data_IF_543325657108
#
_entry.id   IF_543325657108
#
_cell.length_a   1.000
_cell.length_b   1.000
_cell.length_c   1.000
_cell.angle_alpha   90.00
_cell.angle_beta   90.00
_cell.angle_gamma   90.00
#
_symmetry.space_group_name_H-M   'P 1'
#
loop_
_entity.id
_entity.type
_entity.pdbx_description
1 polymer ?
#
# COMPACT_ATOMS: atom_id res chain seq x y z
N UNK A 1 33.32 -21.51 -8.20
CA UNK A 1 32.92 -21.37 -9.29
C UNK A 1 32.24 -19.86 -9.03
N UNK A 2 32.66 -18.91 -10.76
CA UNK A 2 32.60 -17.45 -10.31
C UNK A 2 30.51 -17.45 -10.14
N UNK A 3 30.33 -16.65 -9.65
CA UNK A 3 28.81 -16.57 -9.50
C UNK A 3 28.49 -15.39 -10.66
N UNK A 4 27.46 -16.05 -11.62
CA UNK A 4 27.45 -14.88 -12.94
C UNK A 4 25.69 -13.95 -12.74
N UNK A 5 25.07 -14.79 -11.51
CA UNK A 5 23.23 -14.33 -11.19
C UNK A 5 23.80 -13.92 -9.89
N UNK A 6 22.88 -12.66 -9.67
CA UNK A 6 22.90 -11.46 -9.09
C UNK A 6 21.49 -11.75 -8.31
N UNK A 7 20.55 -11.32 -7.98
CA UNK A 7 19.53 -11.67 -7.23
C UNK A 7 18.38 -12.94 -8.03
N UNK A 8 18.11 -13.11 -7.45
CA UNK A 8 16.59 -14.16 -8.08
C UNK A 8 15.08 -14.36 -7.28
N UNK A 9 14.87 -13.97 -8.47
CA UNK A 9 13.27 -13.63 -7.78
C UNK A 9 12.15 -14.92 -8.51
N UNK A 10 11.06 -15.87 -7.22
CA UNK A 10 10.04 -16.71 -7.77
C UNK A 10 8.74 -16.54 -7.22
N UNK A 11 8.14 -15.85 -7.86
CA UNK A 11 6.97 -16.59 -7.39
C UNK A 11 6.32 -17.80 -6.78
N UNK A 12 5.58 -18.29 -5.65
CA UNK A 12 5.44 -19.73 -5.50
C UNK A 12 3.89 -19.85 -5.63
N UNK A 13 3.95 -20.99 -6.19
CA UNK A 13 2.30 -21.14 -5.92
C UNK A 13 1.85 -21.96 -5.10
N UNK A 14 0.95 -21.57 -4.27
CA UNK A 14 0.38 -22.31 -3.16
C UNK A 14 -1.29 -22.40 -3.44
N UNK A 15 -1.38 -23.41 -1.90
CA UNK A 15 -2.91 -23.98 -2.11
C UNK A 15 -3.94 -22.43 -1.47
N UNK A 16 -5.21 -22.61 -2.43
CA UNK A 16 -6.18 -21.71 -1.82
C UNK A 16 -6.48 -21.22 -0.40
N UNK A 17 -6.16 -20.57 0.00
CA UNK A 17 -5.27 -20.26 1.55
C UNK A 17 -7.63 -19.44 2.22
N UNK A 18 -7.37 -20.28 3.35
CA UNK A 18 -9.25 -20.22 4.11
C UNK A 18 -9.02 -19.62 5.29
N UNK A 19 -9.74 -19.02 5.48
CA UNK A 19 -10.39 -18.75 6.99
C UNK A 19 -9.69 -19.88 8.51
N UNK A 20 -8.99 -19.34 9.33
CA UNK A 20 -8.60 -20.55 10.10
C UNK A 20 -7.23 -21.05 9.84
N UNK A 21 -6.88 -21.13 8.81
CA UNK A 21 -5.83 -21.87 8.01
C UNK A 21 -4.78 -21.53 8.96
N UNK A 22 -3.73 -22.52 9.11
CA UNK A 22 -2.43 -22.04 9.29
C UNK A 22 -1.36 -21.85 8.49
N UNK A 23 -1.19 -20.34 8.13
CA UNK A 23 -0.73 -19.52 7.21
C UNK A 23 0.81 -20.22 7.27
N UNK A 24 1.69 -19.80 8.19
CA UNK A 24 2.85 -20.56 8.76
C UNK A 24 3.24 -21.60 8.55
N UNK A 25 2.50 -22.50 8.52
CA UNK A 25 3.06 -24.13 8.17
C UNK A 25 2.49 -24.21 6.10
N UNK A 26 1.66 -23.51 5.71
CA UNK A 26 1.58 -23.17 4.39
C UNK A 26 2.40 -22.43 3.46
N UNK A 27 3.36 -21.45 4.26
CA UNK A 27 4.47 -20.44 3.96
C UNK A 27 5.70 -21.72 3.92
N UNK A 28 6.06 -22.79 5.02
CA UNK A 28 7.16 -23.40 5.08
C UNK A 28 7.18 -24.15 4.08
N UNK A 29 5.93 -25.42 3.70
CA UNK A 29 5.60 -26.33 3.00
C UNK A 29 5.42 -25.56 1.65
N UNK A 30 5.39 -24.85 1.64
CA UNK A 30 5.39 -24.44 0.18
C UNK A 30 6.89 -23.82 -0.49
N UNK A 31 7.46 -23.10 0.29
CA UNK A 31 8.75 -23.13 0.45
C UNK A 31 10.10 -23.92 -0.06
N UNK A 32 9.79 -24.53 0.90
CA UNK A 32 10.27 -25.98 0.82
C UNK A 32 10.06 -27.27 -0.17
N UNK A 33 8.69 -27.41 -0.23
CA UNK A 33 8.49 -27.76 -1.52
C UNK A 33 9.03 -27.32 -3.03
N UNK A 34 8.71 -25.97 -3.15
CA UNK A 34 9.58 -25.44 -4.04
C UNK A 34 10.89 -25.38 -4.39
N UNK A 35 11.96 -25.45 -3.45
CA UNK A 35 13.40 -25.31 -3.11
C UNK A 35 13.61 -27.25 -3.81
N UNK A 36 12.98 -28.39 -2.99
CA UNK A 36 12.64 -29.24 -3.83
C UNK A 36 12.78 -29.55 -5.04
N UNK A 37 11.12 -29.54 -5.36
CA UNK A 37 10.79 -29.79 -6.88
C UNK A 37 11.97 -28.78 -8.00
N UNK A 38 12.11 -27.57 -7.82
CA UNK A 38 12.56 -26.62 -8.77
C UNK A 38 14.26 -26.24 -8.56
N UNK A 39 14.77 -27.55 -7.43
CA UNK A 39 16.04 -27.79 -7.00
C UNK A 39 17.17 -26.51 -6.96
N UNK A 40 16.52 -25.35 -5.87
CA UNK A 40 17.57 -24.70 -5.96
C UNK A 40 17.86 -24.77 -3.88
N UNK A 41 18.95 -24.30 -3.72
CA UNK A 41 18.73 -24.56 -2.09
C UNK A 41 18.72 -22.93 -1.59
N UNK A 42 17.99 -23.08 -0.34
CA UNK A 42 18.01 -22.01 0.90
C UNK A 42 19.34 -21.58 1.82
N UNK A 43 19.81 -20.70 1.36
CA UNK A 43 20.53 -19.59 2.16
C UNK A 43 20.40 -18.91 3.33
N UNK A 44 21.16 -18.23 4.23
CA UNK A 44 21.70 -18.04 4.89
C UNK A 44 21.04 -16.20 4.43
N UNK A 45 19.87 -15.62 4.96
CA UNK A 45 19.50 -13.97 4.48
C UNK A 45 19.04 -14.23 3.07
N UNK A 46 18.42 -15.39 2.36
CA UNK A 46 17.45 -15.22 1.86
C UNK A 46 16.01 -14.96 1.90
N UNK A 47 15.38 -14.06 1.43
CA UNK A 47 14.14 -13.61 2.17
C UNK A 47 12.66 -13.93 1.61
N UNK A 48 12.49 -14.69 1.98
CA UNK A 48 10.33 -14.92 1.89
C UNK A 48 9.24 -13.71 2.35
N UNK A 49 8.57 -13.58 0.99
CA UNK A 49 7.85 -12.34 1.54
C UNK A 49 6.02 -13.04 1.08
N UNK A 50 5.36 -12.67 1.77
CA UNK A 50 4.13 -13.26 2.15
C UNK A 50 3.30 -12.08 1.63
N UNK A 51 1.99 -12.12 0.96
CA UNK A 51 0.96 -10.80 0.75
C UNK A 51 0.15 -10.86 1.75
N UNK A 52 0.31 -9.51 2.30
CA UNK A 52 -0.90 -8.85 3.45
C UNK A 52 -2.10 -9.46 3.17
N UNK A 53 -2.70 -10.25 1.64
CA UNK A 53 -3.89 -10.49 1.14
C UNK A 53 -4.43 -11.98 1.81
N UNK A 54 -3.24 -13.01 1.91
CA UNK A 54 -3.61 -14.61 2.78
C UNK A 54 -3.12 -14.65 3.44
N UNK A 55 -2.70 -13.31 4.35
CA UNK A 55 -2.64 -13.53 6.01
C UNK A 55 -3.61 -13.51 6.68
N UNK A 56 -4.58 -12.07 6.05
CA UNK A 56 -6.04 -11.51 6.19
C UNK A 56 -6.84 -12.73 6.09
N UNK A 57 -6.91 -12.84 5.37
CA UNK A 57 -8.05 -13.93 4.76
C UNK A 57 -7.64 -15.39 5.72
N UNK A 58 -6.47 -15.75 6.07
CA UNK A 58 -6.37 -17.09 7.13
C UNK A 58 -6.98 -16.46 8.29
N UNK A 59 -6.99 -14.97 8.85
CA UNK A 59 -6.72 -14.84 10.35
C UNK A 59 -8.65 -14.67 10.33
N UNK A 60 -9.53 -14.65 9.04
CA UNK A 60 -10.76 -14.14 9.18
C UNK A 60 -11.12 -12.86 9.45
N UNK A 61 -10.32 -11.98 9.06
CA UNK A 61 -10.80 -10.54 9.74
C UNK A 61 -11.30 -9.82 8.86
N UNK A 62 -12.54 -10.30 8.98
CA UNK A 62 -13.72 -9.61 7.86
C UNK A 62 -14.52 -8.74 9.09
N UNK A 63 -15.44 -8.00 8.28
CA UNK A 63 -16.30 -6.77 8.76
C UNK A 63 -17.64 -6.48 7.73
N UNK A 64 -18.71 -6.12 8.40
CA UNK A 64 -19.75 -5.90 7.08
C UNK A 64 -20.06 -4.88 6.92
N UNK A 65 -21.02 -4.43 6.44
CA UNK A 65 -20.96 -2.53 6.04
C UNK A 65 -21.91 -2.33 7.19
N UNK A 66 -22.71 -3.43 7.94
CA UNK A 66 -23.22 -2.82 8.95
C UNK A 66 -22.42 -2.52 10.37
N UNK A 67 -21.81 -2.97 10.25
CA UNK A 67 -20.48 -3.40 11.93
C UNK A 67 -20.04 -2.37 11.14
N UNK A 68 -19.25 -1.41 9.96
CA UNK A 68 -18.86 -0.24 9.83
C UNK A 68 -20.06 1.35 9.68
N UNK A 69 -21.07 0.74 9.25
CA UNK A 69 -22.36 1.82 9.88
C UNK A 69 -22.73 1.93 11.27
N UNK A 70 -22.34 0.88 12.36
CA UNK A 70 -22.77 1.32 13.18
C UNK A 70 -21.47 2.29 14.20
N UNK A 71 -20.16 1.48 13.90
CA UNK A 71 -18.99 2.76 14.20
C UNK A 71 -19.26 3.85 14.06
N UNK A 72 -19.24 4.04 12.25
CA UNK A 72 -19.69 5.05 11.90
C UNK A 72 -20.49 6.31 12.81
N UNK A 73 -21.89 5.82 13.25
CA UNK A 73 -22.82 5.80 13.92
C UNK A 73 -22.65 6.05 15.28
N UNK A 74 -21.68 5.55 15.84
CA UNK A 74 -21.25 5.81 17.36
C UNK A 74 -20.13 7.23 17.54
N UNK A 75 -19.75 7.48 15.86
CA UNK A 75 -18.58 8.72 16.26
C UNK A 75 -19.27 9.72 15.69
N UNK A 76 -19.90 9.71 14.69
CA UNK A 76 -20.93 10.93 14.09
C UNK A 76 -22.08 11.38 14.57
N UNK A 77 -23.10 9.76 15.26
CA UNK A 77 -24.43 10.47 15.42
C UNK A 77 -25.06 10.88 14.22
N UNK A 78 -25.85 11.73 14.55
CA UNK A 78 -27.21 12.38 13.61
C UNK A 78 -26.44 13.94 13.14
N UNK A 79 -25.30 14.19 13.12
CA UNK A 79 -24.22 14.81 12.30
C UNK A 79 -24.27 14.85 11.00
N UNK A 80 -24.05 16.11 10.15
CA UNK A 80 -23.98 15.88 8.47
C UNK A 80 -22.51 15.55 8.34
N UNK A 81 -22.02 14.69 8.12
CA UNK A 81 -21.00 14.15 7.40
C UNK A 81 -20.00 14.02 6.32
N UNK A 82 -18.99 15.66 6.69
CA UNK A 82 -17.62 15.69 5.47
C UNK A 82 -16.82 14.43 5.05
N UNK A 83 -17.28 13.81 4.01
CA UNK A 83 -16.35 12.61 3.52
C UNK A 83 -15.58 13.11 2.25
N UNK A 84 -14.26 13.18 2.75
CA UNK A 84 -13.26 13.78 1.88
C UNK A 84 -11.93 12.81 1.43
N UNK A 85 -11.60 13.36 -0.17
CA UNK A 85 -10.13 12.47 -0.25
C UNK A 85 -10.08 10.76 -0.40
N UNK A 86 -11.62 10.44 -0.65
CA UNK A 86 -11.56 9.14 -1.34
C UNK A 86 -10.49 8.42 -2.57
N UNK A 87 -10.19 7.38 -2.19
CA UNK A 87 -9.42 6.49 -3.68
C UNK A 87 -10.75 6.22 -3.94
N UNK A 88 -10.61 6.90 -5.44
CA UNK A 88 -11.10 6.29 -6.98
C UNK A 88 -11.36 4.68 -6.74
N UNK A 89 -11.88 4.27 -5.83
CA UNK A 89 -12.10 2.53 -6.20
C UNK A 89 -13.05 1.59 -5.86
N UNK A 90 -13.33 0.93 -6.83
CA UNK A 90 -14.69 0.05 -6.62
C UNK A 90 -14.14 -0.83 -5.89
N UNK A 91 -12.87 -1.44 -5.91
CA UNK A 91 -12.77 -2.53 -4.93
C UNK A 91 -12.23 -2.67 -3.29
N UNK A 92 -11.39 -1.04 -3.30
CA UNK A 92 -10.92 -0.35 -1.99
C UNK A 92 -12.00 0.23 -1.36
N UNK A 93 -12.81 1.39 -1.83
CA UNK A 93 -13.49 2.42 -1.03
C UNK A 93 -14.86 2.06 -1.38
N UNK A 94 -15.34 1.56 -2.28
CA UNK A 94 -17.07 1.80 -2.77
C UNK A 94 -17.73 0.58 -1.35
N UNK A 95 -17.28 -0.61 -0.95
CA UNK A 95 -17.94 -1.07 0.10
C UNK A 95 -17.75 -0.30 1.28
N UNK A 96 -16.69 0.14 1.42
CA UNK A 96 -16.75 1.25 2.77
C UNK A 96 -17.35 1.86 2.64
N UNK A 97 -17.99 3.37 1.74
CA UNK A 97 -18.61 3.79 1.31
C UNK A 97 -19.70 3.51 1.55
N UNK A 98 -20.61 2.14 0.82
CA UNK A 98 -21.59 1.87 1.68
C UNK A 98 -22.33 1.49 2.89
N UNK A 99 -21.04 1.26 3.72
CA UNK A 99 -21.25 1.00 5.15
C UNK A 99 -21.07 2.57 5.70
N UNK A 100 -20.66 3.51 5.27
CA UNK A 100 -20.36 5.12 5.61
C UNK A 100 -21.63 5.40 5.66
N UNK A 101 -21.77 5.44 4.29
CA UNK A 101 -23.31 6.03 4.14
C UNK A 101 -24.17 5.50 5.07
N UNK A 102 -24.38 3.92 5.10
CA UNK A 102 -25.66 3.53 6.12
C UNK A 102 -25.19 4.08 7.34
N UNK A 103 -24.41 4.41 8.10
CA UNK A 103 -24.33 4.90 9.19
C UNK A 103 -24.75 6.42 9.34
N UNK A 104 -24.53 7.19 8.14
CA UNK A 104 -24.63 8.30 8.03
C UNK A 104 -26.49 9.50 8.17
N UNK A 105 -26.42 10.33 8.81
CA UNK A 105 -27.26 11.15 8.24
C UNK A 105 -27.92 12.09 7.04
N UNK A 106 -26.47 12.40 6.65
CA UNK A 106 -26.29 13.49 5.20
C UNK A 106 -24.68 13.30 4.73
N UNK A 107 -24.47 13.32 4.09
CA UNK A 107 -23.20 13.64 3.44
C UNK A 107 -22.61 14.38 2.32
N UNK A 108 -21.89 15.09 2.60
CA UNK A 108 -21.18 15.99 1.68
C UNK A 108 -19.94 15.64 1.54
N UNK A 109 -19.64 14.97 0.16
CA UNK A 109 -18.78 14.32 -0.67
C UNK A 109 -17.84 15.19 -1.28
N UNK A 110 -16.59 15.51 -0.82
CA UNK A 110 -15.62 16.27 -1.31
C UNK A 110 -14.38 15.70 -2.34
N UNK A 111 -14.80 15.27 -3.06
CA UNK A 111 -13.61 14.69 -4.48
C UNK A 111 -11.94 15.31 -4.76
N UNK A 112 -11.03 15.14 -5.01
CA UNK A 112 -9.91 15.80 -5.19
C UNK A 112 -9.79 15.51 -6.55
N UNK A 113 -9.24 16.56 -6.93
CA UNK A 113 -9.34 16.77 -8.29
C UNK A 113 -7.44 17.54 -9.35
N UNK A 114 -7.56 16.73 -10.19
CA UNK A 114 -7.70 16.13 -11.14
C UNK A 114 -7.62 14.27 -10.76
N UNK A 115 -6.81 14.59 -10.41
CA UNK A 115 -7.02 12.88 -9.31
C UNK A 115 -7.10 12.94 -7.83
N UNK A 116 -7.42 10.88 -7.44
CA UNK A 116 -6.96 11.20 -5.74
C UNK A 116 -5.92 11.10 -5.46
N UNK A 117 -5.36 10.78 -4.10
CA UNK A 117 -3.84 10.52 -3.82
C UNK A 117 -3.03 9.79 -4.35
N UNK A 118 -3.55 8.55 -5.19
CA UNK A 118 -2.87 7.57 -5.65
C UNK A 118 -2.98 7.91 -7.26
N UNK A 119 -3.32 9.03 -7.56
CA UNK A 119 -3.87 9.30 -9.04
C UNK A 119 -4.45 8.76 -9.78
N UNK A 120 -5.61 8.00 -9.28
CA UNK A 120 -6.67 7.86 -10.32
C UNK A 120 -7.47 9.33 -10.63
N UNK A 121 -7.93 9.68 -11.88
CA UNK A 121 -8.14 10.90 -12.35
C UNK A 121 -9.60 10.54 -12.47
N UNK A 122 -10.16 11.64 -11.58
CA UNK A 122 -11.42 12.22 -11.83
C UNK A 122 -11.48 12.90 -13.62
N UNK A 123 -10.28 13.71 -14.07
CA UNK A 123 -10.59 14.07 -15.37
C UNK A 123 -9.38 14.57 -15.63
N UNK A 124 -8.65 14.72 -17.08
CA UNK A 124 -7.60 14.67 -17.43
C UNK A 124 -6.69 16.16 -17.14
N UNK A 125 -6.08 16.27 -16.69
CA UNK A 125 -5.03 17.59 -16.53
C UNK A 125 -4.96 18.66 -17.31
N UNK A 126 -4.72 18.62 -18.34
CA UNK A 126 -4.93 19.11 -19.67
C UNK A 126 -6.44 19.78 -20.03
N UNK A 127 -7.32 19.14 -19.64
CA UNK A 127 -9.10 19.43 -19.70
C UNK A 127 -9.13 20.53 -18.45
N UNK A 128 -8.45 20.48 -17.26
CA UNK A 128 -8.09 22.07 -16.43
C UNK A 128 -7.75 22.90 -17.12
N UNK A 129 -6.84 23.28 -17.99
CA UNK A 129 -5.84 24.10 -18.63
C UNK A 129 -6.80 25.00 -19.65
N UNK A 130 -7.05 23.74 -20.58
CA UNK A 130 -8.35 24.64 -21.21
C UNK A 130 -9.61 25.44 -20.54
N UNK A 131 -10.17 24.75 -19.48
CA UNK A 131 -11.14 25.68 -18.95
C UNK A 131 -10.79 26.45 -17.66
N UNK A 132 -9.44 26.52 -17.83
CA UNK A 132 -8.39 27.40 -16.85
C UNK A 132 -9.00 27.41 -15.76
N UNK A 133 -9.06 26.34 -15.30
CA UNK A 133 -9.33 25.94 -13.64
C UNK A 133 -8.51 25.49 -12.98
N UNK A 134 -8.02 26.07 -11.82
CA UNK A 134 -7.14 26.07 -10.87
C UNK A 134 -7.17 24.71 -9.98
N UNK A 135 -7.09 23.70 -9.67
CA UNK A 135 -7.21 22.83 -8.81
C UNK A 135 -6.48 23.20 -7.42
N UNK A 136 -5.15 24.10 -7.61
CA UNK A 136 -4.96 24.20 -6.01
C UNK A 136 -6.13 25.55 -5.21
N UNK A 137 -6.58 25.93 -6.00
CA UNK A 137 -7.46 27.10 -5.50
C UNK A 137 -9.30 27.38 -5.61
N UNK A 138 -9.61 26.41 -6.52
CA UNK A 138 -10.75 26.41 -7.15
C UNK A 138 -11.48 25.80 -6.61
N UNK A 139 -12.97 25.55 -6.15
CA UNK A 139 -14.04 25.18 -5.50
C UNK A 139 -15.55 24.84 -6.79
N UNK A 140 -15.12 23.93 -7.27
CA UNK A 140 -16.77 23.41 -7.88
C UNK A 140 -17.54 22.71 -6.80
N UNK A 141 -19.21 23.11 -7.54
CA UNK A 141 -19.99 22.38 -7.26
C UNK A 141 -19.98 21.29 -7.90
N UNK A 142 -21.20 20.19 -8.40
CA UNK A 142 -21.15 19.20 -8.49
C UNK A 142 -21.54 19.62 -10.54
N UNK A 143 -22.84 20.68 -10.28
CA UNK A 143 -22.55 21.55 -11.23
C UNK A 143 -21.85 22.27 -11.96
N UNK A 144 -21.18 22.71 -11.59
CA UNK A 144 -20.26 23.80 -11.97
C UNK A 144 -19.04 22.45 -12.80
N UNK A 145 -18.94 21.58 -11.96
CA UNK A 145 -17.63 20.00 -12.69
C UNK A 145 -18.44 19.72 -13.80
N UNK A 146 -20.08 19.23 -14.35
CA UNK A 146 -20.80 18.72 -15.09
C UNK A 146 -20.72 19.67 -16.30
N UNK A 147 -21.40 20.99 -15.86
CA UNK A 147 -21.10 22.08 -16.92
C UNK A 147 -19.86 22.38 -17.71
N UNK A 148 -18.57 21.95 -16.73
CA UNK A 148 -16.98 22.25 -17.15
C UNK A 148 -16.42 20.76 -18.44
N UNK A 149 -16.74 19.54 -17.67
CA UNK A 149 -16.33 18.14 -18.11
C UNK A 149 -17.42 17.17 -18.71
N UNK A 150 -18.71 17.54 -17.77
CA UNK A 150 -19.98 16.44 -18.82
C UNK A 150 -19.27 15.34 -17.97
N UNK A 151 -19.97 14.21 -18.47
CA UNK A 151 -19.58 12.60 -17.94
C UNK A 151 -18.03 12.09 -18.14
N UNK A 152 -17.78 12.00 -17.00
CA UNK A 152 -15.98 11.55 -17.35
C UNK A 152 -15.82 10.20 -16.38
N UNK A 153 -15.47 9.46 -17.54
CA UNK A 153 -14.77 8.03 -17.19
C UNK A 153 -13.64 7.75 -16.94
N UNK A 154 -13.79 6.88 -16.39
CA UNK A 154 -11.75 6.66 -15.62
C UNK A 154 -11.44 5.95 -16.74
N UNK A 155 -10.26 5.92 -17.37
CA UNK A 155 -9.84 5.25 -18.01
C UNK A 155 -9.76 4.34 -18.33
N UNK A 156 -9.47 3.40 -17.25
CA UNK A 156 -9.51 1.87 -16.96
C UNK A 156 -10.63 1.24 -16.54
N UNK A 157 -11.77 1.60 -16.03
CA UNK A 157 -12.58 0.87 -15.48
C UNK A 157 -14.10 1.65 -15.94
N UNK A 158 -14.27 2.43 -17.14
CA UNK A 158 -15.31 3.09 -17.80
C UNK A 158 -16.34 3.77 -17.08
N UNK A 159 -15.58 4.11 -15.40
CA UNK A 159 -16.85 4.25 -14.39
C UNK A 159 -16.70 5.80 -13.93
N UNK A 160 -17.64 6.25 -14.08
CA UNK A 160 -17.97 7.81 -13.58
C UNK A 160 -18.12 7.68 -12.84
N UNK A 161 -16.88 8.11 -11.67
CA UNK A 161 -17.12 8.06 -10.21
C UNK A 161 -17.60 9.18 -9.20
N UNK A 162 -17.35 10.47 -9.88
CA UNK A 162 -18.97 11.41 -9.11
C UNK A 162 -20.05 10.47 -8.56
N UNK A 163 -20.76 9.99 -10.02
CA UNK A 163 -22.11 9.24 -10.46
C UNK A 163 -22.21 8.23 -9.74
N UNK A 164 -21.43 7.57 -9.65
CA UNK A 164 -21.32 5.71 -9.12
C UNK A 164 -20.78 6.27 -7.23
N UNK A 165 -20.34 7.41 -6.67
CA UNK A 165 -20.32 7.31 -5.47
C UNK A 165 -21.41 8.01 -4.63
N UNK A 166 -21.67 9.01 -5.53
CA UNK A 166 -23.26 9.65 -5.26
C UNK A 166 -24.53 8.95 -4.98
N UNK A 167 -24.57 7.77 -6.06
CA UNK A 167 -25.86 6.90 -5.75
C UNK A 167 -25.18 5.56 -5.07
N UNK A 168 -24.07 5.45 -4.46
CA UNK A 168 -23.83 4.60 -3.40
C UNK A 168 -24.32 5.06 -1.96
N UNK A 169 -24.39 6.40 -2.13
CA UNK A 169 -24.86 6.93 -1.07
C UNK A 169 -26.27 7.19 -0.67
N UNK A 170 -26.45 7.78 -1.82
CA UNK A 170 -28.26 7.68 -2.19
C UNK A 170 -28.99 6.17 -1.76
N UNK A 171 -28.84 5.39 -1.98
CA UNK A 171 -29.32 4.03 -2.32
C UNK A 171 -29.34 3.86 -0.94
N UNK A 172 -29.03 4.25 0.08
CA UNK A 172 -29.81 4.37 1.29
C UNK A 172 -30.22 5.21 2.13
N UNK A 173 -30.96 5.99 1.03
CA UNK A 173 -31.67 7.25 1.28
C UNK A 173 -31.03 8.10 2.60
N UNK A 174 -29.64 8.15 2.13
CA UNK A 174 -29.00 9.38 2.65
C UNK A 174 -28.90 10.39 1.73
N UNK A 175 -28.92 12.20 2.03
CA UNK A 175 -28.67 12.87 0.98
C UNK A 175 -27.37 12.87 0.65
N UNK A 176 -26.70 13.17 -0.51
CA UNK A 176 -25.77 13.69 -1.02
C UNK A 176 -25.21 14.75 -1.37
N UNK A 177 -24.22 15.56 -1.08
CA UNK A 177 -24.14 17.00 -1.79
C UNK A 177 -22.46 16.75 -2.26
N UNK A 178 -22.39 17.12 -3.39
CA UNK A 178 -20.64 16.42 -3.62
C UNK A 178 -20.10 17.79 -4.13
N UNK A 179 -18.87 18.08 -3.88
CA UNK A 179 -18.21 19.23 -4.11
C UNK A 179 -16.67 18.82 -4.36
N UNK A 180 -15.70 19.64 -5.22
CA UNK A 180 -14.69 19.23 -5.45
C UNK A 180 -13.86 20.65 -5.22
N UNK A 181 -12.43 19.91 -4.44
CA UNK A 181 -11.41 20.65 -3.62
C UNK A 181 -10.32 19.80 -3.43
N UNK A 182 -8.75 20.45 -3.62
CA UNK A 182 -7.82 19.93 -2.76
C UNK A 182 -7.36 20.15 -1.70
N UNK A 183 -7.89 21.31 -0.78
CA UNK A 183 -7.90 22.07 0.67
C UNK A 183 -8.98 21.30 1.40
N UNK A 184 -8.59 20.97 1.89
CA UNK A 184 -9.37 20.51 3.19
C UNK A 184 -10.34 21.09 3.92
N UNK A 185 -9.69 22.38 4.27
CA UNK A 185 -10.47 23.29 5.03
C UNK A 185 -12.36 23.75 4.01
N UNK A 186 -12.08 23.40 3.08
CA UNK A 186 -13.29 23.78 2.00
C UNK A 186 -14.59 23.12 2.67
N UNK A 187 -14.57 21.98 2.93
CA UNK A 187 -15.24 20.93 3.97
C UNK A 187 -15.83 21.44 5.06
N UNK A 188 -15.03 22.18 5.87
CA UNK A 188 -15.44 23.05 6.87
C UNK A 188 -16.72 24.12 6.75
N UNK A 189 -16.58 24.59 5.10
CA UNK A 189 -17.65 25.62 5.31
C UNK A 189 -19.18 24.99 5.45
N UNK A 190 -19.59 23.49 5.33
CA UNK A 190 -20.10 22.61 4.91
C UNK A 190 -20.82 21.99 6.05
N UNK A 191 -19.51 21.35 6.98
CA UNK A 191 -20.01 20.58 8.31
C UNK A 191 -18.63 20.50 8.93
N UNK A 192 -18.20 20.40 10.40
CA UNK A 192 -17.35 20.18 11.26
C UNK A 192 -16.89 19.29 11.47
N UNK A 193 -17.62 18.25 11.25
CA UNK A 193 -17.49 16.67 11.41
C UNK A 193 -17.18 16.09 10.03
N UNK A 194 -16.21 15.76 9.82
CA UNK A 194 -15.54 15.32 8.74
C UNK A 194 -14.59 13.55 9.19
N UNK A 195 -14.74 12.70 8.04
CA UNK A 195 -14.50 11.52 7.79
C UNK A 195 -13.11 11.63 7.07
N UNK A 196 -11.81 11.59 6.51
CA UNK A 196 -11.08 11.48 5.57
C UNK A 196 -10.52 10.60 5.71
N UNK A 197 -10.90 10.17 4.27
CA UNK A 197 -10.53 9.25 3.55
C UNK A 197 -9.06 8.67 2.60
N UNK A 198 -8.12 9.56 2.54
CA UNK A 198 -6.98 9.84 2.31
C UNK A 198 -6.12 9.16 3.15
N UNK A 199 -4.94 8.18 2.39
CA UNK A 199 -4.17 6.87 2.95
C UNK A 199 -3.03 7.69 3.61
N UNK A 200 -2.28 8.22 3.09
CA UNK A 200 -0.59 8.44 3.16
C UNK A 200 -0.54 9.74 3.92
N UNK A 201 -1.59 10.69 3.42
CA UNK A 201 -2.20 12.03 4.05
C UNK A 201 -2.30 12.46 4.91
N UNK A 202 -3.19 11.48 5.61
CA UNK A 202 -4.62 11.45 6.83
C UNK A 202 -4.16 12.18 7.96
N UNK A 203 -2.59 12.15 8.40
CA UNK A 203 -2.11 13.07 9.70
C UNK A 203 -2.06 14.42 9.48
N UNK A 204 -1.77 14.79 8.27
CA UNK A 204 -1.72 16.08 8.01
C UNK A 204 -3.46 16.53 7.38
N UNK A 205 -3.93 15.94 6.93
CA UNK A 205 -5.32 16.23 6.89
C UNK A 205 -6.30 16.59 7.78
N UNK A 206 -6.26 15.26 9.45
CA UNK A 206 -6.84 15.70 10.38
C UNK A 206 -6.11 16.67 10.98
N UNK A 207 -4.68 17.20 11.05
CA UNK A 207 -4.21 18.62 11.93
C UNK A 207 -4.59 19.80 11.20
N UNK A 208 -4.94 19.62 9.86
CA UNK A 208 -5.46 20.69 9.33
C UNK A 208 -6.98 21.07 9.94
N UNK A 209 -7.40 20.21 9.43
CA UNK A 209 -9.19 20.12 9.57
C UNK A 209 -9.16 20.81 11.30
N UNK A 210 -8.18 19.94 12.00
CA UNK A 210 -8.68 20.07 13.94
C UNK A 210 -8.15 22.16 14.22
N UNK A 211 -7.21 21.92 13.49
CA UNK A 211 -6.81 23.51 13.75
C UNK A 211 -7.21 24.66 13.27
N UNK A 212 -8.41 24.16 11.90
CA UNK A 212 -9.28 25.08 11.79
C UNK A 212 -10.73 24.89 12.32
N UNK A 213 -10.75 24.66 13.36
CA UNK A 213 -12.52 24.90 13.59
C UNK A 213 -12.89 23.41 13.36
N UNK A 214 -12.59 21.86 13.11
CA UNK A 214 -13.05 20.95 13.33
C UNK A 214 -13.32 20.14 14.61
N UNK A 215 -14.74 19.57 14.83
CA UNK A 215 -15.07 18.89 15.70
C UNK A 215 -15.02 17.68 15.90
N UNK A 216 -15.18 16.85 15.09
CA UNK A 216 -15.43 15.22 15.16
C UNK A 216 -14.33 15.06 13.81
N UNK A 217 -13.32 14.51 13.96
CA UNK A 217 -12.50 14.14 12.90
C UNK A 217 -11.98 13.38 12.99
N UNK A 218 -12.45 12.06 12.33
CA UNK A 218 -11.76 10.59 11.94
C UNK A 218 -10.92 10.76 10.36
N UNK A 219 -10.46 9.43 10.73
CA UNK A 219 -9.86 8.49 9.31
C UNK A 219 -10.66 7.42 9.41
N UNK A 220 -10.05 6.66 8.27
CA UNK A 220 -10.60 5.19 7.96
C UNK A 220 -9.63 4.39 8.65
N UNK A 221 -8.57 4.94 9.62
CA UNK A 221 -7.63 4.26 10.46
C UNK A 221 -8.34 4.24 12.18
N UNK A 222 -9.86 4.95 11.54
CA UNK A 222 -10.92 4.89 13.20
C UNK A 222 -11.55 4.37 13.46
N UNK A 223 -11.76 3.91 11.89
CA UNK A 223 -13.07 3.37 11.77
C UNK A 223 -12.97 1.72 11.98
N UNK A 224 -13.62 1.14 12.59
CA UNK A 224 -13.11 -0.35 12.82
C UNK A 224 -11.42 -0.57 13.62
N UNK A 225 -11.33 0.27 14.16
CA UNK A 225 -10.26 0.16 15.05
C UNK A 225 -10.21 -0.44 16.36
N UNK A 226 -11.60 -1.22 16.82
CA UNK A 226 -12.06 -1.81 17.75
C UNK A 226 -12.96 -3.07 16.67
N UNK A 227 -13.14 -4.00 17.74
CA UNK A 227 -14.23 -5.28 17.30
C UNK A 227 -15.50 -4.08 17.18
N UNK A 228 -16.57 -4.02 16.30
CA UNK A 228 -18.07 -4.25 16.34
C UNK A 228 -18.81 -5.30 16.57
N UNK A 229 -19.68 -5.77 17.36
CA UNK A 229 -20.24 -6.79 17.33
C UNK A 229 -19.76 -7.91 16.57
N UNK A 230 -18.99 -8.09 17.45
CA UNK A 230 -17.80 -9.58 17.26
C UNK A 230 -17.10 -9.71 15.80
N UNK A 231 -17.17 -8.41 15.16
CA UNK A 231 -16.38 -8.40 13.87
C UNK A 231 -15.00 -8.30 13.89
N UNK A 232 -14.21 -8.60 12.70
CA UNK A 232 -13.19 -7.63 11.92
C UNK A 232 -12.92 -6.61 12.16
N UNK A 233 -11.64 -6.32 12.90
CA UNK A 233 -10.80 -4.92 13.37
C UNK A 233 -9.84 -4.74 12.97
N UNK A 234 -8.80 -3.44 13.02
CA UNK A 234 -7.50 -3.48 12.78
C UNK A 234 -7.10 -2.21 13.52
N UNK A 235 -6.43 -2.39 14.90
CA UNK A 235 -6.12 -1.60 15.58
C UNK A 235 -5.38 -0.30 15.41
N UNK A 236 -4.55 -0.52 14.48
CA UNK A 236 -3.68 0.18 13.62
C UNK A 236 -3.89 1.12 12.42
N UNK A 237 -5.22 0.65 11.70
CA UNK A 237 -5.28 1.01 10.20
C UNK A 237 -6.51 0.79 9.87
N UNK A 238 -7.64 0.45 10.72
CA UNK A 238 -9.04 0.54 10.72
C UNK A 238 -9.72 -0.04 9.37
N UNK A 239 -10.40 0.74 8.89
CA UNK A 239 -10.79 0.34 7.06
C UNK A 239 -9.18 0.47 6.13
N UNK A 240 -8.08 1.07 6.07
CA UNK A 240 -7.02 1.51 5.42
C UNK A 240 -6.66 -0.06 5.56
N UNK A 241 -6.27 -0.23 3.74
CA UNK A 241 -6.05 -1.34 3.45
C UNK A 241 -6.77 -2.53 3.40
N UNK A 242 -8.06 -2.25 3.48
CA UNK A 242 -9.52 -3.36 3.31
C UNK A 242 -9.41 -3.50 1.90
N UNK A 243 -10.22 -4.16 1.44
CA UNK A 243 -10.69 -5.02 0.30
C UNK A 243 -11.71 -5.32 0.26
N UNK A 244 -12.79 -5.36 -0.96
CA UNK A 244 -14.30 -5.99 -0.97
C UNK A 244 -14.09 -7.22 -1.20
N UNK A 245 -14.88 -8.27 -0.34
CA UNK A 245 -14.59 -9.16 0.12
C UNK A 245 -16.39 -10.13 -1.12
N UNK A 246 -17.26 -9.58 -0.12
CA UNK A 246 -18.43 -9.53 -1.08
C UNK A 246 -19.52 -7.96 -1.35
N UNK A 247 -20.27 -8.05 -1.43
CA UNK A 247 -21.13 -7.07 -1.87
C UNK A 247 -21.24 -6.14 -0.66
N UNK A 248 -21.56 -6.59 0.87
CA UNK A 248 -21.63 -6.59 1.72
C UNK A 248 -20.54 -7.07 2.86
N UNK A 249 -18.97 -7.35 2.72
CA UNK A 249 -18.42 -7.34 3.65
C UNK A 249 -17.03 -7.02 2.60
N UNK A 250 -16.14 -5.75 3.66
CA UNK A 250 -14.88 -5.91 3.61
C UNK A 250 -13.83 -7.32 4.20
N UNK A 251 -12.75 -7.47 3.50
CA UNK A 251 -11.30 -8.27 4.12
C UNK A 251 -10.51 -6.73 4.63
N UNK A 252 -10.47 -6.78 5.99
CA UNK A 252 -9.62 -5.84 6.66
C UNK A 252 -8.18 -6.33 6.31
N UNK A 253 -7.11 -5.25 6.29
CA UNK A 253 -5.75 -5.35 6.52
C UNK A 253 -5.15 -6.57 7.87
N UNK A 254 -4.25 -7.39 7.53
CA UNK A 254 -3.65 -7.97 8.17
C UNK A 254 -3.41 -7.79 9.98
N UNK A 255 -3.54 -8.21 10.57
CA UNK A 255 -3.36 -7.56 12.41
C UNK A 255 -2.28 -9.01 12.94
N UNK A 256 -1.61 -8.37 14.02
CA UNK A 256 -1.00 -9.02 14.89
C UNK A 256 -0.08 -9.93 13.98
N UNK A 257 0.66 -9.59 12.63
CA UNK A 257 1.66 -9.75 11.71
C UNK A 257 2.99 -10.28 12.12
N UNK A 258 3.68 -9.64 13.49
CA UNK A 258 4.70 -9.77 13.88
C UNK A 258 5.08 -11.26 14.59
N UNK A 259 3.71 -12.26 15.18
CA UNK A 259 4.18 -13.08 15.13
C UNK A 259 4.59 -14.40 14.10
N UNK A 260 3.59 -13.74 12.96
CA UNK A 260 3.78 -14.88 11.94
C UNK A 260 4.90 -14.83 11.30
N UNK A 261 5.47 -14.06 10.95
CA UNK A 261 6.93 -13.67 10.31
C UNK A 261 7.96 -14.35 11.16
N UNK A 262 7.83 -14.46 12.59
CA UNK A 262 8.83 -14.72 13.59
C UNK A 262 8.66 -16.29 13.24
N UNK A 263 7.64 -16.91 13.70
CA UNK A 263 6.74 -18.11 13.53
C UNK A 263 7.84 -18.96 11.71
N UNK A 264 7.61 -18.17 11.14
CA UNK A 264 7.49 -18.85 9.52
C UNK A 264 9.11 -18.80 9.92
N UNK A 265 10.14 -17.76 10.18
CA UNK A 265 11.48 -17.49 9.94
C UNK A 265 12.13 -18.93 10.84
N UNK A 266 11.16 -19.23 12.41
CA UNK A 266 11.61 -20.16 13.02
C UNK A 266 11.25 -21.66 12.54
N UNK A 267 10.57 -22.08 11.89
CA UNK A 267 10.30 -23.17 11.51
C UNK A 267 11.36 -23.59 10.40
N UNK A 268 11.56 -22.43 9.27
CA UNK A 268 12.14 -22.27 8.16
C UNK A 268 13.54 -22.50 8.76
N UNK A 269 14.35 -21.93 9.86
CA UNK A 269 15.37 -22.35 10.39
C UNK A 269 15.56 -23.89 10.92
N UNK A 270 14.26 -24.11 12.18
CA UNK A 270 14.55 -25.80 12.19
C UNK A 270 14.63 -26.91 11.19
N UNK A 271 13.59 -26.77 9.91
CA UNK A 271 14.12 -27.40 8.95
C UNK A 271 15.35 -27.37 7.91
N UNK A 272 15.71 -26.13 8.19
CA UNK A 272 16.82 -25.84 6.61
C UNK A 272 18.41 -25.64 7.22
N UNK A 273 18.07 -25.36 9.03
CA UNK A 273 19.29 -24.63 9.83
C UNK A 273 19.93 -23.32 8.81
N UNK A 274 19.16 -22.66 8.48
CA UNK A 274 19.61 -21.55 7.54
C UNK A 274 18.32 -20.29 8.62
N UNK A 275 19.44 -19.24 8.37
CA UNK A 275 18.25 -17.99 9.01
C UNK A 275 18.04 -17.49 7.41
N UNK A 276 16.66 -17.39 7.27
CA UNK A 276 15.95 -16.69 6.41
C UNK A 276 15.37 -15.37 7.20
N UNK A 277 15.33 -14.39 6.14
CA UNK A 277 14.26 -13.10 6.25
C UNK A 277 12.69 -13.41 6.36
N UNK A 278 11.83 -12.95 6.76
CA UNK A 278 10.49 -13.00 6.75
C UNK A 278 9.89 -11.18 6.62
N UNK A 279 9.05 -11.70 5.33
CA UNK A 279 8.19 -10.05 5.42
C UNK A 279 6.90 -10.39 5.10
N UNK A 280 5.87 -9.97 5.60
CA UNK A 280 4.36 -9.80 5.13
C UNK A 280 4.57 -8.36 4.22
N UNK A 281 4.25 -8.35 3.04
CA UNK A 281 4.18 -7.09 2.30
C UNK A 281 2.81 -7.05 1.29
N UNK A 282 2.28 -5.78 1.42
CA UNK A 282 0.96 -5.01 0.68
C UNK A 282 1.42 -4.58 -0.52
N UNK A 283 0.81 -3.63 -0.67
CA UNK A 283 1.14 -2.90 -2.53
C UNK A 283 2.32 -2.47 -2.24
N UNK A 284 2.90 -2.54 -3.16
CA UNK A 284 4.67 -1.98 -3.60
C UNK A 284 4.35 -0.61 -4.27
N UNK A 285 5.01 0.33 -4.36
CA UNK A 285 5.21 1.89 -4.86
C UNK A 285 6.04 1.72 -6.45
N UNK A 286 4.63 1.31 -6.97
CA UNK A 286 5.04 1.36 -8.46
C UNK A 286 3.96 2.31 -8.98
N UNK A 287 4.80 3.42 -10.33
CA UNK A 287 3.78 4.03 -10.66
C UNK A 287 3.77 3.60 -11.90
N UNK A 288 2.36 3.34 -12.48
CA UNK A 288 2.45 3.06 -13.56
C UNK A 288 2.42 4.33 -14.81
N UNK A 289 3.29 3.83 -15.52
CA UNK A 289 3.32 5.35 -16.77
C UNK A 289 2.90 5.69 -17.15
N UNK A 290 1.45 5.03 -17.72
CA UNK A 290 0.45 5.13 -18.71
C UNK A 290 -0.58 6.03 -18.09
N UNK A 291 -1.53 5.54 -16.94
CA UNK A 291 -2.20 5.76 -15.94
C UNK A 291 -2.44 6.87 -15.60
N UNK A 292 -0.37 7.07 -15.00
CA UNK A 292 -0.03 7.68 -13.77
C UNK A 292 -0.50 7.38 -12.52
N UNK A 293 -1.38 6.01 -12.40
CA UNK A 293 -1.81 5.89 -11.04
C UNK A 293 -0.43 4.97 -10.39
N UNK A 294 -0.13 5.15 -8.87
CA UNK A 294 0.63 4.50 -7.81
C UNK A 294 -0.09 3.18 -7.42
N UNK A 295 0.81 2.18 -7.39
CA UNK A 295 -0.32 0.57 -6.80
C UNK A 295 -0.04 0.98 -5.43
N UNK A 296 -0.42 2.01 -4.43
CA UNK A 296 -0.14 2.41 -3.33
C UNK A 296 -1.38 2.24 -2.55
N UNK A 297 -2.40 1.68 -2.46
CA UNK A 297 -3.27 1.90 -1.80
C UNK A 297 -3.51 0.90 -0.15
N UNK A 298 -2.43 0.41 0.34
CA UNK A 298 -2.48 0.30 1.75
C UNK A 298 -1.97 1.42 2.16
N UNK A 299 -1.74 0.96 3.82
CA UNK A 299 -1.25 2.12 4.38
C UNK A 299 -0.06 2.31 4.79
N UNK A 300 0.89 0.84 4.51
CA UNK A 300 1.96 0.84 4.28
C UNK A 300 2.21 -0.56 3.61
N UNK A 301 4.08 -0.67 2.66
CA UNK A 301 4.10 -1.48 2.13
C UNK A 301 4.46 -2.81 3.52
N UNK A 302 4.97 -2.87 4.25
CA UNK A 302 5.03 -3.98 4.91
C UNK A 302 4.40 -3.76 6.73
N UNK A 303 3.44 -4.73 6.79
CA UNK A 303 2.83 -4.62 8.69
C UNK A 303 3.57 -5.16 9.06
N UNK A 304 4.51 -6.24 9.30
CA UNK A 304 5.74 -6.93 10.04
C UNK A 304 6.73 -7.54 8.92
N UNK A 305 7.97 -7.57 9.66
CA UNK A 305 8.80 -7.89 9.00
C UNK A 305 9.97 -8.61 9.88
N UNK A 306 11.34 -9.82 10.09
CA UNK A 306 12.00 -10.04 10.65
C UNK A 306 13.25 -8.78 10.71
N UNK A 307 13.93 -9.09 11.86
CA UNK A 307 15.00 -8.11 12.02
C UNK A 307 15.71 -7.77 11.03
N UNK A 308 16.08 -8.63 10.42
CA UNK A 308 17.26 -8.43 8.81
C UNK A 308 16.72 -7.24 7.93
N UNK A 309 15.66 -7.26 7.79
CA UNK A 309 15.21 -6.40 6.99
C UNK A 309 14.76 -4.76 7.20
N UNK A 310 15.46 -4.62 9.06
CA UNK A 310 15.82 -2.86 9.29
C UNK A 310 16.96 -2.12 8.09
N UNK A 311 16.31 -1.30 8.39
CA UNK A 311 17.36 -0.21 7.86
C UNK A 311 17.69 -0.25 5.94
N UNK A 312 18.17 0.36 5.68
CA UNK A 312 18.68 1.11 4.19
C UNK A 312 19.79 0.35 3.93
N UNK A 313 19.57 0.01 1.97
CA UNK A 313 20.61 -0.83 1.32
C UNK A 313 22.36 -0.13 1.37
N UNK A 314 23.27 -0.22 1.86
CA UNK A 314 24.30 0.61 1.88
C UNK A 314 24.86 -0.02 0.47
N UNK A 315 25.14 0.19 -0.50
CA UNK A 315 25.64 -0.14 -1.98
C UNK A 315 26.36 1.10 -2.19
N UNK A 316 27.52 0.16 -2.89
CA UNK A 316 28.57 1.40 -3.55
C UNK A 316 28.22 1.25 -5.01
N UNK A 317 28.13 2.75 -5.96
CA UNK A 317 28.39 3.02 -7.11
C UNK A 317 29.26 2.23 -7.95
N UNK A 318 29.13 0.96 -8.50
CA UNK A 318 30.62 -0.19 -8.80
C UNK A 318 31.12 0.85 -10.18
N UNK A 319 29.71 1.77 -10.88
CA UNK A 319 30.46 2.38 -12.40
C UNK A 319 31.00 3.55 -11.63
N UNK A 320 30.44 4.45 -10.82
CA UNK A 320 31.36 5.78 -10.57
C UNK A 320 32.89 5.40 -9.87
N UNK A 321 32.80 4.18 -9.11
CA UNK A 321 34.46 3.74 -8.55
C UNK A 321 35.40 3.54 -10.01
N UNK A 322 34.80 3.08 -10.96
CA UNK A 322 35.37 2.46 -12.17
C UNK A 322 35.81 3.57 -12.88
N UNK A 323 34.72 4.42 -12.87
CA UNK A 323 35.29 5.84 -13.77
C UNK A 323 35.65 6.92 -13.71
N UNK A 324 35.88 7.36 -11.99
CA UNK A 324 36.19 8.07 -11.30
C UNK A 324 37.62 7.68 -10.72
N UNK A 325 37.38 6.68 -9.26
CA UNK A 325 39.11 6.73 -7.90
C UNK A 325 39.55 5.55 -9.12
N UNK A 326 39.30 4.33 -10.37
CA UNK A 326 39.68 3.66 -10.37
C UNK A 326 40.00 3.88 -11.84
N UNK A 327 39.76 4.58 -12.51
CA UNK A 327 39.75 5.27 -14.15
C UNK A 327 40.97 4.83 -14.36
N UNK A 328 41.91 4.78 -14.02
CA UNK A 328 43.24 4.01 -14.95
C UNK A 328 43.99 2.63 -14.85
N UNK A 329 42.75 2.14 -14.15
CA UNK A 329 42.95 0.45 -14.17
C UNK A 329 41.91 0.30 -15.00
N UNK A 330 42.64 -1.58 -15.65
CA UNK A 330 41.56 -2.41 -16.67
C UNK A 330 41.62 -3.57 -16.07
N UNK A 331 40.63 -4.22 -16.91
CA UNK A 331 40.73 -6.01 -16.88
C UNK A 331 40.75 -6.49 -15.34
N UNK A 332 41.66 -7.52 -15.17
CA UNK A 332 41.37 -8.11 -13.53
C UNK A 332 42.34 -6.84 -12.18
N UNK A 333 43.12 -6.01 -12.81
CA UNK A 333 43.58 -5.09 -11.50
C UNK A 333 42.19 -3.85 -11.43
N UNK A 334 41.41 -3.89 -12.53
CA UNK A 334 40.19 -2.73 -11.60
C UNK A 334 39.50 -3.50 -10.85
N UNK A 335 39.22 -4.85 -11.59
CA UNK A 335 38.26 -6.13 -10.89
C UNK A 335 38.68 -6.28 -9.47
N UNK A 336 40.10 -6.19 -9.02
CA UNK A 336 40.62 -5.93 -8.13
C UNK A 336 40.40 -5.45 -6.41
N UNK A 337 40.78 -4.12 -7.53
CA UNK A 337 40.83 -2.58 -6.89
C UNK A 337 39.04 -2.12 -5.99
N UNK A 338 37.94 -2.42 -7.06
CA UNK A 338 36.80 -2.43 -6.93
C UNK A 338 36.67 -3.27 -5.69
N UNK A 339 36.79 -4.66 -5.98
CA UNK A 339 36.31 -6.10 -4.53
C UNK A 339 36.85 -5.67 -3.87
N UNK A 340 38.43 -5.15 -3.64
CA UNK A 340 39.25 -4.46 -2.21
C UNK A 340 38.53 -3.56 -1.48
N UNK A 341 38.26 -2.18 -2.57
CA UNK A 341 36.91 -1.42 -1.59
C UNK A 341 35.62 -1.85 -1.38
N UNK A 342 35.21 -2.20 -2.02
CA UNK A 342 33.75 -3.10 -1.26
C UNK A 342 33.95 -3.47 -0.60
N UNK A 343 35.16 -4.25 0.36
CA UNK A 343 35.36 -5.31 1.27
C UNK A 343 35.75 -4.44 2.89
N UNK A 344 36.08 -3.58 2.43
CA UNK A 344 37.00 -2.40 3.11
C UNK A 344 35.97 -0.96 3.40
N UNK A 345 35.17 -1.01 2.55
CA UNK A 345 34.01 0.29 2.89
C UNK A 345 33.66 0.32 4.47
N UNK A 346 32.84 1.25 4.84
CA UNK A 346 31.90 2.07 5.60
C UNK A 346 31.03 1.37 6.06
N UNK A 347 30.16 1.10 7.39
CA UNK A 347 28.70 0.04 7.40
C UNK A 347 27.58 1.50 7.44
N UNK A 348 28.12 3.07 7.07
CA UNK A 348 27.48 4.13 6.85
C UNK A 348 28.06 4.37 5.87
N UNK A 349 27.67 4.92 4.40
CA UNK A 349 28.00 5.47 3.00
C UNK A 349 26.96 6.63 3.32
N UNK A 350 26.25 7.16 4.06
CA UNK A 350 25.44 8.36 3.63
C UNK A 350 26.09 9.63 3.53
N UNK A 351 26.04 10.32 2.50
CA UNK A 351 27.00 11.72 2.30
C UNK A 351 28.00 11.84 1.68
N UNK A 352 28.77 10.10 1.60
CA UNK A 352 30.33 10.10 1.05
C UNK A 352 29.57 10.34 -1.09
N UNK A 353 31.13 10.63 -1.36
CA UNK A 353 31.23 10.86 -2.53
C UNK A 353 30.77 9.51 -3.79
N UNK A 354 31.13 8.25 -3.29
CA UNK A 354 30.90 7.32 -3.26
C UNK A 354 29.01 6.76 -3.31
N UNK A 355 28.78 7.59 -2.21
CA UNK A 355 26.95 7.02 -2.71
C UNK A 355 26.10 8.28 -3.36
N UNK A 356 26.62 8.82 -3.53
CA UNK A 356 25.90 10.07 -4.31
C UNK A 356 25.43 10.00 -5.19
N UNK A 357 23.99 10.50 -5.46
CA UNK A 357 22.65 9.81 -6.36
C UNK A 357 22.06 8.39 -5.45
N UNK A 358 22.22 7.81 -4.62
CA UNK A 358 21.09 6.83 -4.30
C UNK A 358 20.27 7.74 -2.89
N UNK A 359 18.75 7.26 -3.20
CA UNK A 359 17.93 8.10 -1.77
C UNK A 359 17.72 6.69 -1.59
N UNK A 360 18.05 6.82 -0.03
CA UNK A 360 18.29 5.88 1.27
C UNK A 360 16.68 5.39 1.47
N UNK A 361 16.38 4.28 0.25
CA UNK A 361 15.13 3.55 0.89
C UNK A 361 14.78 2.73 1.42
N UNK A 362 13.88 2.53 2.16
CA UNK A 362 13.61 1.47 3.78
C UNK A 362 14.16 -0.04 2.64
N UNK A 363 14.86 -1.13 3.09
CA UNK A 363 14.57 -2.29 2.48
C UNK A 363 13.78 -3.18 2.45
N UNK A 364 12.51 -2.86 3.24
CA UNK A 364 11.09 -3.34 3.49
C UNK A 364 10.32 -2.64 2.31
N UNK A 365 10.74 -1.54 2.05
CA UNK A 365 9.61 -0.64 0.90
C UNK A 365 10.50 -1.08 -0.42
N UNK A 366 11.66 -1.45 -0.95
CA UNK A 366 12.18 -1.98 -2.23
C UNK A 366 11.59 -3.61 -2.30
N UNK A 367 11.86 -4.24 -1.25
CA UNK A 367 12.01 -5.92 -1.06
C UNK A 367 10.63 -6.23 -1.42
N UNK A 368 9.35 -5.34 -0.64
CA UNK A 368 7.53 -5.04 -0.71
C UNK A 368 7.59 -4.47 -2.09
N UNK A 369 8.57 -4.14 -2.75
CA UNK A 369 7.68 -3.68 -4.26
C UNK A 369 8.19 -4.20 -5.22
N UNK A 370 9.39 -5.53 -5.31
CA UNK A 370 10.02 -6.40 -5.65
C UNK A 370 9.19 -7.60 -5.89
N UNK A 371 8.67 -7.83 -4.23
CA UNK A 371 7.67 -9.26 -4.06
C UNK A 371 6.39 -8.57 -4.93
N UNK A 372 5.53 -7.31 -4.83
CA UNK A 372 4.23 -7.17 -5.30
C UNK A 372 4.25 -6.77 -6.83
N UNK A 373 5.19 -6.68 -7.70
CA UNK A 373 5.66 -6.83 -8.59
C UNK A 373 5.81 -8.38 -9.04
N UNK A 374 6.70 -9.02 -8.65
CA UNK A 374 6.51 -10.38 -9.60
C UNK A 374 4.93 -11.12 -8.75
N UNK A 375 4.06 -11.27 -7.99
CA UNK A 375 3.03 -11.27 -7.25
C UNK A 375 1.91 -10.85 -8.87
N UNK A 376 2.12 -10.07 -9.15
CA UNK A 376 1.10 -9.17 -9.98
C UNK A 376 -0.17 -8.90 -9.24
N UNK A 377 -1.02 -7.82 -9.85
CA UNK A 377 -2.61 -7.51 -9.35
C UNK A 377 -3.71 -8.87 -9.22
N UNK A 378 -3.25 -10.05 -10.30
CA UNK A 378 -4.17 -10.48 -10.47
C UNK A 378 -3.97 -12.11 -9.69
N UNK A 379 -5.00 -13.01 -9.65
CA UNK A 379 -5.05 -13.94 -8.91
C UNK A 379 -4.01 -15.48 -9.67
N UNK A 380 -2.50 -15.17 -9.77
CA UNK A 380 -1.74 -15.82 -10.46
C UNK A 380 -1.28 -17.11 -9.80
N UNK A 381 -1.86 -17.26 -8.40
CA UNK A 381 -1.47 -18.34 -7.39
C UNK A 381 -0.30 -18.30 -6.45
N UNK A 382 0.45 -16.85 -6.70
CA UNK A 382 1.92 -16.78 -6.12
C UNK A 382 2.12 -15.55 -5.61
N UNK A 383 0.94 -15.81 -3.92
CA UNK A 383 0.96 -14.32 -2.78
C UNK A 383 2.51 -14.74 -1.91
N UNK A 384 3.40 -16.04 -2.52
CA UNK A 384 4.81 -16.11 -1.46
C UNK A 384 5.70 -15.92 -2.37
N UNK A 385 6.57 -15.08 -2.61
CA UNK A 385 7.88 -14.63 -3.09
C UNK A 385 9.02 -15.47 -2.35
N UNK A 386 9.44 -15.91 -2.92
CA UNK A 386 11.23 -16.47 -2.64
C UNK A 386 12.50 -15.52 -3.35
N UNK A 387 13.15 -14.60 -2.60
CA UNK A 387 13.84 -14.39 -2.92
C UNK A 387 15.51 -14.57 -2.47
N UNK A 388 16.79 -14.64 -3.86
CA UNK A 388 17.53 -15.23 -3.26
C UNK A 388 19.05 -14.34 -4.04
N UNK A 389 19.80 -13.92 -3.01
CA UNK A 389 20.81 -13.10 -3.32
C UNK A 389 20.74 -11.58 -3.23
N UNK A 390 19.07 -11.28 -2.48
CA UNK A 390 19.09 -9.82 -2.16
C UNK A 390 20.55 -8.91 -1.84
N UNK A 391 20.60 -9.80 -0.74
CA UNK A 391 22.17 -8.70 -0.16
C UNK A 391 23.66 -9.12 -0.07
N UNK A 392 23.84 -9.63 -1.04
CA UNK A 392 24.93 -10.51 -1.75
C UNK A 392 25.78 -8.67 -2.54
N UNK A 393 26.97 -9.38 -2.63
CA UNK A 393 27.44 -8.41 -3.02
C UNK A 393 28.83 -8.59 -4.62
N UNK A 394 28.72 -7.82 -5.25
CA UNK A 394 29.64 -8.17 -6.64
C UNK A 394 30.94 -8.81 -6.19
N UNK A 395 31.74 -8.84 -4.83
CA UNK A 395 33.26 -9.81 -4.37
C UNK A 395 32.74 -10.86 -3.90
N UNK A 396 31.14 -11.60 -4.23
CA UNK A 396 30.61 -12.84 -3.47
C UNK A 396 30.13 -13.86 -4.69
#
# INVERSE_FOLDING_TARGET
>A
MERVVGTVVRGLRCPIINEGDCIEDIVVDSVLKASKVEGFEINDKDVVTVTESIVARAQGNYATIDQIAKDVKSKFGDDTIGVIFPILSRNRFAICLRGIAKGAKKIVLMLSYPSDEVGNHLVDIDMLDEKGINPWSDVLTEKQFRDCFGEVKHTFTGVDYVEYYKSLIEEYGVECEVIFSNNPKTILNYTKNVLTCDIHTRFRTKKILKNNGGEKIYSLDNILSSSVDGGGFNENYGLLGSNKSTEDTVKLFPRNCKPVVDNIQAKLKEKTGKNVEVMIYGDGAFKDPVGKIWELADPVVSPAYTKGLEGTPNEVKLKYLADNDFAHLKGDELKKAISEYIKNKEDDLVGSMASQGTTPRRLTDLIGSLSDLTSGSGDKGTPIIFIQGYFDNYTK
#
